data_IF_965386758075
#
_entry.id   IF_965386758075
#
_cell.length_a   1.000
_cell.length_b   1.000
_cell.length_c   1.000
_cell.angle_alpha   90.00
_cell.angle_beta   90.00
_cell.angle_gamma   90.00
#
_symmetry.space_group_name_H-M   'P 1'
#
loop_
_entity.id
_entity.type
_entity.pdbx_description
1 polymer ?
#
# COMPACT_ATOMS: atom_id res chain seq x y z
N UNK A 1 -10.22 -10.21 20.82
CA UNK A 1 -11.50 -10.29 21.64
C UNK A 1 -12.61 -9.16 20.72
N UNK A 2 -13.56 -9.77 20.21
CA UNK A 2 -14.62 -9.40 19.78
C UNK A 2 -15.24 -8.45 20.50
N UNK A 3 -15.86 -7.40 19.95
CA UNK A 3 -16.68 -6.50 20.47
C UNK A 3 -17.96 -7.26 21.04
N UNK A 4 -18.50 -6.86 22.09
CA UNK A 4 -20.18 -7.24 22.54
C UNK A 4 -20.53 -6.09 23.84
N UNK A 5 -21.32 -6.09 23.54
CA UNK A 5 -21.87 -4.77 24.68
C UNK A 5 -22.73 -6.16 25.94
N UNK A 6 -22.84 -5.16 27.18
CA UNK A 6 -23.72 -5.94 28.46
C UNK A 6 -24.89 -5.92 27.46
N UNK A 7 -25.03 -4.90 26.84
CA UNK A 7 -26.93 -4.79 26.32
C UNK A 7 -26.86 -5.97 25.50
N UNK A 8 -26.33 -6.23 24.40
CA UNK A 8 -26.61 -7.44 23.27
C UNK A 8 -26.36 -8.68 24.21
N UNK A 9 -25.11 -8.56 25.46
CA UNK A 9 -25.74 -9.73 25.94
C UNK A 9 -26.46 -10.21 26.50
N UNK A 10 -27.59 -9.20 26.96
CA UNK A 10 -28.89 -9.46 28.12
C UNK A 10 -29.62 -9.41 26.72
N UNK A 11 -29.50 -9.09 25.97
CA UNK A 11 -30.86 -9.47 25.05
C UNK A 11 -30.82 -10.52 24.10
N UNK A 12 -29.47 -11.59 24.12
CA UNK A 12 -29.21 -12.90 23.66
C UNK A 12 -29.71 -13.64 25.02
N UNK A 13 -29.74 -13.44 26.02
CA UNK A 13 -30.41 -14.39 26.77
C UNK A 13 -31.52 -14.15 27.05
N UNK A 14 -32.08 -12.94 26.19
CA UNK A 14 -33.58 -12.75 26.41
C UNK A 14 -33.81 -12.03 28.34
N UNK A 15 -33.09 -11.33 29.09
CA UNK A 15 -33.54 -10.75 30.09
C UNK A 15 -32.77 -9.05 29.75
N UNK A 16 -34.52 -8.73 30.40
CA UNK A 16 -34.16 -7.08 30.97
C UNK A 16 -33.30 -6.65 32.03
N UNK A 17 -32.14 -7.03 32.04
CA UNK A 17 -31.29 -6.57 32.82
C UNK A 17 -30.90 -5.55 33.44
N UNK A 18 -31.12 -4.77 35.03
CA UNK A 18 -30.86 -3.28 35.49
C UNK A 18 -29.45 -3.89 35.71
N UNK A 19 -28.47 -2.97 34.89
CA UNK A 19 -27.07 -3.68 35.36
C UNK A 19 -26.75 -2.62 36.72
N UNK A 20 -27.92 -2.04 36.98
CA UNK A 20 -27.24 -1.16 38.36
C UNK A 20 -27.01 -2.01 39.71
N UNK A 21 -27.76 -3.17 39.79
CA UNK A 21 -28.06 -4.29 40.85
C UNK A 21 -26.48 -5.65 40.51
N UNK A 22 -25.89 -5.78 41.11
CA UNK A 22 -24.95 -6.69 40.81
C UNK A 22 -25.27 -8.11 40.81
N UNK A 23 -26.20 -8.80 41.68
CA UNK A 23 -26.83 -9.99 41.78
C UNK A 23 -27.52 -10.29 39.93
N UNK A 24 -28.23 -9.38 39.52
CA UNK A 24 -27.77 -9.18 38.15
C UNK A 24 -27.13 -9.54 36.68
N UNK A 25 -26.01 -8.86 37.30
CA UNK A 25 -24.67 -8.92 36.55
C UNK A 25 -24.17 -10.26 36.78
N UNK A 26 -24.01 -10.79 38.32
CA UNK A 26 -24.27 -12.50 38.54
C UNK A 26 -24.42 -13.76 38.02
N UNK A 27 -25.97 -13.15 38.22
CA UNK A 27 -26.99 -14.01 37.37
C UNK A 27 -26.84 -14.51 35.76
N UNK A 28 -26.39 -13.37 35.08
CA UNK A 28 -26.18 -13.04 33.77
C UNK A 28 -24.21 -14.21 33.64
N UNK A 29 -23.69 -13.71 34.37
CA UNK A 29 -22.39 -14.48 34.66
C UNK A 29 -22.65 -16.04 34.18
N UNK A 30 -23.55 -16.78 35.57
CA UNK A 30 -23.49 -18.18 35.92
C UNK A 30 -24.37 -18.39 34.71
N UNK A 31 -25.05 -17.78 33.64
CA UNK A 31 -25.72 -18.34 33.00
C UNK A 31 -25.05 -18.61 31.42
N UNK A 32 -23.90 -17.74 31.16
CA UNK A 32 -22.91 -17.61 30.18
C UNK A 32 -21.92 -18.88 30.63
N UNK A 33 -21.92 -19.11 32.00
CA UNK A 33 -20.93 -19.72 32.32
C UNK A 33 -21.39 -21.29 32.42
N UNK A 34 -23.11 -20.91 32.05
CA UNK A 34 -23.88 -22.81 31.86
C UNK A 34 -23.65 -22.94 30.35
N UNK A 35 -23.99 -21.84 29.54
CA UNK A 35 -23.87 -22.39 28.51
C UNK A 35 -22.36 -22.70 27.96
N UNK A 36 -21.60 -22.31 28.17
CA UNK A 36 -20.20 -22.65 27.80
C UNK A 36 -19.50 -24.27 28.57
N UNK A 37 -20.73 -25.51 29.04
CA UNK A 37 -20.49 -26.09 29.74
C UNK A 37 -19.73 -27.28 29.03
N UNK A 38 -20.14 -27.52 27.60
CA UNK A 38 -20.17 -28.42 26.31
C UNK A 38 -19.99 -28.09 25.15
N UNK A 39 -19.49 -26.68 25.31
CA UNK A 39 -19.19 -25.91 23.61
C UNK A 39 -18.27 -25.06 24.22
N UNK A 40 -16.97 -24.54 23.11
CA UNK A 40 -15.89 -23.55 23.45
C UNK A 40 -16.54 -22.43 23.31
N UNK A 41 -17.13 -22.66 21.86
CA UNK A 41 -18.03 -20.97 20.79
C UNK A 41 -19.49 -21.39 21.50
N UNK A 42 -19.97 -20.07 21.20
CA UNK A 42 -21.21 -19.69 21.43
C UNK A 42 -21.95 -18.55 20.05
N UNK A 43 -22.85 -18.97 19.00
CA UNK A 43 -23.09 -17.74 18.24
C UNK A 43 -24.02 -17.12 18.82
N UNK A 44 -23.75 -15.70 18.58
CA UNK A 44 -24.13 -14.63 19.24
C UNK A 44 -23.79 -13.24 18.20
N UNK A 45 -25.72 -13.30 17.60
CA UNK A 45 -26.14 -12.60 16.34
C UNK A 45 -24.79 -12.71 15.08
N UNK A 46 -24.75 -13.91 14.86
CA UNK A 46 -23.96 -13.97 13.59
C UNK A 46 -22.42 -14.16 14.13
N UNK A 47 -21.82 -14.23 15.28
CA UNK A 47 -20.97 -14.20 14.99
C UNK A 47 -20.54 -14.77 16.72
N UNK A 48 -19.17 -16.50 16.37
CA UNK A 48 -18.88 -16.72 17.31
C UNK A 48 -18.15 -16.28 18.28
N UNK A 49 -18.47 -16.37 19.69
CA UNK A 49 -18.02 -15.98 20.84
C UNK A 49 -16.96 -16.85 21.85
N UNK A 50 -15.92 -16.99 22.32
CA UNK A 50 -15.38 -18.01 23.43
C UNK A 50 -16.18 -16.61 24.59
N UNK A 51 -15.98 -17.87 25.66
CA UNK A 51 -16.27 -18.02 26.90
C UNK A 51 -16.00 -16.41 27.91
N UNK A 52 -14.88 -16.14 27.75
CA UNK A 52 -13.75 -15.21 28.00
C UNK A 52 -14.58 -13.71 27.47
N UNK A 53 -14.66 -13.46 25.89
CA UNK A 53 -14.90 -12.44 25.62
C UNK A 53 -16.54 -12.21 25.73
N UNK A 54 -17.62 -13.06 26.11
CA UNK A 54 -18.80 -12.46 27.06
C UNK A 54 -18.92 -12.42 28.02
N UNK A 55 -17.94 -12.38 28.56
CA UNK A 55 -17.11 -12.51 30.37
C UNK A 55 -16.75 -11.32 30.54
N UNK A 56 -15.63 -10.88 29.77
CA UNK A 56 -15.37 -9.25 30.04
C UNK A 56 -15.82 -8.31 30.04
N UNK A 57 -17.36 -8.21 29.46
CA UNK A 57 -17.75 -6.78 29.53
C UNK A 57 -18.64 -6.81 30.49
N UNK A 58 -19.21 -8.16 31.08
CA UNK A 58 -19.59 -7.69 32.36
C UNK A 58 -18.42 -7.67 33.49
N UNK A 59 -17.79 -8.03 33.46
CA UNK A 59 -16.37 -8.31 34.58
C UNK A 59 -15.77 -6.49 34.59
N UNK A 60 -15.90 -5.61 33.41
CA UNK A 60 -15.10 -4.64 33.41
C UNK A 60 -16.94 -3.78 34.65
N UNK A 61 -17.97 -3.97 33.66
CA UNK A 61 -19.14 -3.39 34.99
C UNK A 61 -18.96 -3.79 36.37
N UNK A 62 -18.98 -5.05 36.61
CA UNK A 62 -18.38 -5.34 37.96
C UNK A 62 -17.44 -4.19 38.93
N UNK A 63 -16.39 -3.64 38.61
CA UNK A 63 -15.57 -3.31 38.17
C UNK A 63 -15.42 -1.62 38.52
N UNK A 64 -16.54 -0.80 37.51
CA UNK A 64 -16.44 0.24 37.09
C UNK A 64 -18.33 0.40 36.23
N UNK A 65 -18.94 0.58 37.35
CA UNK A 65 -20.56 0.55 36.73
C UNK A 65 -20.81 1.88 35.23
N UNK A 66 -19.91 3.03 35.73
CA UNK A 66 -19.78 4.18 34.88
C UNK A 66 -19.11 3.76 33.12
N UNK A 67 -18.71 2.53 33.62
CA UNK A 67 -18.50 2.08 31.51
C UNK A 67 -19.33 1.35 31.01
N UNK A 68 -20.51 1.58 31.59
CA UNK A 68 -21.96 1.23 31.10
C UNK A 68 -22.10 2.66 30.21
N UNK A 69 -21.92 3.48 29.95
CA UNK A 69 -22.07 4.87 28.98
C UNK A 69 -20.93 4.90 27.65
N UNK A 70 -20.07 4.09 28.41
CA UNK A 70 -19.28 3.94 27.09
C UNK A 70 -19.54 2.87 26.35
N UNK A 71 -20.38 1.90 26.72
CA UNK A 71 -20.85 0.51 25.97
C UNK A 71 -22.05 1.69 24.94
N UNK A 72 -22.21 1.99 25.63
CA UNK A 72 -23.90 2.87 25.23
C UNK A 72 -23.40 3.83 23.75
N UNK A 73 -22.53 4.65 23.89
CA UNK A 73 -21.78 5.49 23.13
C UNK A 73 -21.47 4.55 21.89
N UNK A 74 -20.21 3.35 22.46
CA UNK A 74 -19.76 2.63 20.83
C UNK A 74 -21.06 2.13 20.51
N UNK A 75 -22.31 1.50 20.83
CA UNK A 75 -23.01 1.31 20.16
C UNK A 75 -23.91 2.05 19.11
N UNK A 76 -23.89 3.40 19.93
CA UNK A 76 -24.57 3.75 18.56
C UNK A 76 -23.40 4.46 17.55
N UNK A 77 -22.42 4.20 17.31
CA UNK A 77 -21.55 4.01 16.45
C UNK A 77 -20.91 2.31 15.42
N UNK A 78 -22.49 2.38 14.85
CA UNK A 78 -22.37 1.25 13.64
C UNK A 78 -21.37 0.96 12.70
N UNK A 79 -20.83 1.87 12.38
CA UNK A 79 -19.39 1.60 11.66
C UNK A 79 -18.25 1.16 12.56
N UNK A 80 -18.05 1.45 13.84
CA UNK A 80 -17.43 1.03 14.37
C UNK A 80 -17.50 -0.04 15.29
N UNK A 81 -18.69 -0.80 15.36
CA UNK A 81 -19.47 -1.96 15.81
C UNK A 81 -19.28 -2.74 14.79
N UNK A 82 -19.41 -2.70 13.80
CA UNK A 82 -19.09 -3.36 12.52
C UNK A 82 -17.90 -3.71 12.46
N UNK A 83 -16.99 -2.60 12.40
CA UNK A 83 -15.38 -3.09 12.60
C UNK A 83 -15.14 -3.66 13.81
N UNK A 84 -15.12 -3.76 14.73
CA UNK A 84 -15.01 -4.27 15.89
C UNK A 84 -15.38 -5.92 16.29
N UNK A 85 -16.57 -5.83 15.84
CA UNK A 85 -17.11 -7.04 15.59
C UNK A 85 -16.72 -7.86 14.54
N UNK A 86 -16.49 -7.65 13.64
CA UNK A 86 -15.98 -8.01 12.37
C UNK A 86 -14.25 -8.44 12.58
N UNK A 87 -13.83 -7.95 13.75
CA UNK A 87 -12.13 -7.69 13.41
C UNK A 87 -10.84 -7.12 12.77
N UNK A 88 -12.22 -5.98 11.63
CA UNK A 88 -11.64 -5.37 10.66
C UNK A 88 -11.52 -6.04 9.76
N UNK A 89 -11.88 -7.50 9.47
CA UNK A 89 -11.84 -7.61 8.24
C UNK A 89 -13.43 -7.55 6.87
N UNK A 90 -14.62 -7.01 7.55
CA UNK A 90 -15.30 -6.88 6.90
C UNK A 90 -15.41 -5.09 6.17
N UNK A 91 -14.07 -4.52 6.14
CA UNK A 91 -14.17 -2.78 6.00
C UNK A 91 -14.62 -2.62 4.59
N UNK A 92 -14.59 -3.21 3.74
CA UNK A 92 -15.19 -2.82 2.39
C UNK A 92 -16.88 -2.63 2.66
N UNK A 93 -17.97 -2.96 3.28
CA UNK A 93 -19.24 -3.35 3.59
C UNK A 93 -19.83 -2.01 4.57
N UNK A 94 -18.80 -1.42 4.68
CA UNK A 94 -18.83 0.03 5.42
C UNK A 94 -18.96 1.51 4.20
N UNK A 95 -20.05 1.33 3.57
CA UNK A 95 -20.55 2.74 3.08
C UNK A 95 -20.77 3.89 3.68
N UNK A 96 -19.95 4.95 3.61
CA UNK A 96 -20.06 6.64 3.99
C UNK A 96 -18.66 6.61 4.18
N UNK A 97 -18.09 7.98 3.86
CA UNK A 97 -16.65 8.73 3.91
C UNK A 97 -17.02 9.21 5.26
N UNK A 98 -16.28 8.56 6.36
CA UNK A 98 -15.79 9.02 7.48
C UNK A 98 -15.38 10.76 7.75
N UNK A 99 -16.51 11.41 7.89
CA UNK A 99 -15.93 12.71 8.09
C UNK A 99 -15.94 12.13 9.70
N UNK A 100 -14.77 12.95 10.43
CA UNK A 100 -14.51 12.43 11.33
C UNK A 100 -14.75 13.67 12.60
N UNK A 101 -15.84 14.17 12.30
CA UNK A 101 -16.43 15.44 12.98
C UNK A 101 -17.31 14.50 13.77
N UNK A 102 -18.16 13.24 13.75
CA UNK A 102 -19.64 13.02 13.77
C UNK A 102 -19.86 11.75 15.42
N UNK A 103 -18.43 11.31 15.47
CA UNK A 103 -18.57 10.08 16.33
C UNK A 103 -17.24 10.56 17.41
N UNK A 104 -17.45 12.13 17.97
CA UNK A 104 -16.51 12.09 19.32
C UNK A 104 -16.84 10.93 20.73
N UNK A 105 -16.07 9.96 20.32
CA UNK A 105 -15.26 8.85 21.88
C UNK A 105 -15.04 9.88 23.00
N UNK A 106 -15.75 9.88 23.99
CA UNK A 106 -14.85 11.20 25.21
C UNK A 106 -13.72 10.64 25.36
N UNK A 107 -12.48 11.31 25.52
CA UNK A 107 -10.95 10.82 25.84
C UNK A 107 -10.77 10.04 27.19
N UNK A 108 -11.58 9.97 28.16
CA UNK A 108 -12.18 9.32 29.07
C UNK A 108 -12.44 7.29 28.59
N UNK A 109 -13.50 7.85 27.46
CA UNK A 109 -13.70 6.79 26.65
C UNK A 109 -12.85 5.87 25.86
N UNK A 110 -11.98 6.91 25.17
CA UNK A 110 -10.90 6.11 24.84
C UNK A 110 -9.79 4.88 25.10
N UNK A 111 -10.01 4.74 26.43
CA UNK A 111 -8.99 3.92 27.04
C UNK A 111 -9.46 2.83 27.20
N UNK A 112 -10.90 2.61 26.91
CA UNK A 112 -11.79 1.31 27.43
C UNK A 112 -11.95 0.68 25.65
N UNK A 113 -11.82 1.13 24.77
CA UNK A 113 -11.82 0.72 23.27
C UNK A 113 -10.31 0.59 23.22
N UNK A 114 -9.33 0.67 23.68
CA UNK A 114 -7.57 -0.09 23.53
C UNK A 114 -7.83 -0.75 23.47
N UNK A 115 -8.90 -2.09 24.30
CA UNK A 115 -8.73 -3.32 24.85
C UNK A 115 -9.25 -4.28 23.68
N UNK A 116 -9.93 -3.76 22.50
CA UNK A 116 -10.47 -3.85 21.31
C UNK A 116 -9.93 -3.29 20.43
N UNK A 117 -9.97 -2.62 20.27
CA UNK A 117 -9.28 -1.56 18.90
C UNK A 117 -7.91 -2.17 19.04
N UNK A 118 -7.24 -1.72 19.54
CA UNK A 118 -5.57 -1.88 19.57
C UNK A 118 -4.95 -2.76 18.84
N UNK A 119 -5.60 -4.53 19.38
CA UNK A 119 -5.01 -5.35 18.59
C UNK A 119 -5.77 -5.50 16.89
N UNK A 120 -6.71 -4.95 17.00
CA UNK A 120 -7.01 -5.03 16.19
C UNK A 120 -6.28 -4.32 14.90
N UNK A 121 -6.10 -3.18 15.00
CA UNK A 121 -5.58 -2.16 14.32
C UNK A 121 -4.05 -2.69 14.09
N UNK A 122 -3.08 -3.14 14.94
CA UNK A 122 -1.72 -3.60 15.11
C UNK A 122 -1.52 -4.88 13.84
N UNK A 123 -2.65 -5.47 13.78
CA UNK A 123 -2.42 -7.03 13.06
C UNK A 123 -3.06 -6.20 11.46
N UNK A 124 -3.98 -5.39 11.47
CA UNK A 124 -4.81 -5.03 10.26
C UNK A 124 -3.85 -4.34 9.05
N UNK A 125 -2.81 -3.16 10.09
CA UNK A 125 -2.14 -2.25 9.48
C UNK A 125 -0.88 -3.18 8.81
N UNK A 126 -0.13 -3.86 9.85
CA UNK A 126 1.03 -4.70 9.48
C UNK A 126 0.40 -5.91 8.17
N UNK A 127 -0.50 -6.37 8.33
CA UNK A 127 -0.98 -6.84 7.04
C UNK A 127 -1.00 -6.32 5.89
N UNK A 128 -1.40 -5.08 5.95
CA UNK A 128 -1.98 -4.40 4.69
C UNK A 128 -0.47 -3.51 4.34
N UNK A 129 0.03 -3.38 5.45
CA UNK A 129 1.84 -2.81 4.81
C UNK A 129 2.40 -3.66 3.99
N UNK A 130 2.78 -4.97 4.54
CA UNK A 130 3.30 -6.08 4.03
C UNK A 130 2.50 -6.59 2.57
N UNK A 131 1.62 -6.71 2.23
CA UNK A 131 0.33 -6.81 1.18
C UNK A 131 0.96 -5.66 0.31
N UNK A 132 1.14 -4.30 0.97
CA UNK A 132 1.27 -2.86 0.04
C UNK A 132 -0.39 -2.80 -0.47
N UNK A 133 -1.06 -3.07 0.32
CA UNK A 133 -2.42 -2.69 0.07
C UNK A 133 -3.55 -1.89 0.63
N UNK A 134 -3.02 -0.47 -0.01
CA UNK A 134 -3.18 0.82 0.35
C UNK A 134 -4.29 1.30 0.45
N UNK A 135 -5.34 0.82 0.43
CA UNK A 135 -6.90 1.47 0.23
C UNK A 135 -7.42 0.37 1.74
N UNK A 136 -7.14 -0.63 1.76
CA UNK A 136 -6.93 -1.55 3.59
C UNK A 136 -6.52 -0.47 4.31
N UNK A 137 -5.12 -0.19 4.10
CA UNK A 137 -4.56 0.51 4.89
C UNK A 137 -5.04 1.70 5.57
N UNK A 138 -5.59 2.74 4.51
CA UNK A 138 -6.58 4.00 4.69
C UNK A 138 -7.53 3.72 5.24
N UNK A 139 -8.18 2.51 5.16
CA UNK A 139 -9.74 2.71 5.76
C UNK A 139 -9.42 2.04 7.20
N UNK A 140 -8.23 1.27 7.45
CA UNK A 140 -7.78 0.99 9.08
C UNK A 140 -7.22 1.78 9.53
N UNK A 141 -6.63 3.03 8.95
CA UNK A 141 -5.98 4.23 9.70
C UNK A 141 -7.14 5.25 10.07
N UNK A 142 -8.32 5.49 9.70
CA UNK A 142 -9.56 5.72 10.09
C UNK A 142 -10.20 5.92 11.07
N UNK A 143 -10.03 4.27 12.03
CA UNK A 143 -10.33 4.06 12.98
C UNK A 143 -9.16 3.92 13.98
N UNK A 144 -8.30 4.42 13.94
CA UNK A 144 -6.80 4.51 14.65
C UNK A 144 -7.14 6.25 15.73
N UNK A 145 -8.26 7.19 15.02
CA UNK A 145 -8.85 8.30 15.60
C UNK A 145 -9.57 7.86 17.07
N UNK A 146 -10.16 7.02 16.92
CA UNK A 146 -10.42 6.81 18.21
C UNK A 146 -9.75 5.92 19.29
N UNK A 147 -8.37 6.36 18.89
CA UNK A 147 -7.43 5.36 19.93
C UNK A 147 -6.90 7.10 20.64
N UNK A 148 -6.30 7.09 22.08
CA UNK A 148 -5.64 7.72 22.49
C UNK A 148 -4.25 8.52 21.06
N UNK A 149 -3.94 9.73 21.56
CA UNK A 149 -3.00 10.41 20.68
C UNK A 149 -1.72 9.58 21.00
N UNK A 150 -1.14 9.19 22.11
CA UNK A 150 0.19 8.37 22.05
C UNK A 150 -0.13 7.21 21.39
N UNK A 151 -0.97 6.75 21.49
CA UNK A 151 -1.17 5.16 21.26
C UNK A 151 -1.35 5.16 19.34
N UNK A 152 -1.88 6.38 19.24
CA UNK A 152 -2.54 6.63 17.54
C UNK A 152 -0.56 6.42 17.24
N UNK A 153 -0.21 7.72 17.73
CA UNK A 153 1.30 8.11 17.41
C UNK A 153 2.22 6.98 17.13
N UNK A 154 2.51 6.09 17.74
CA UNK A 154 3.45 4.97 18.02
C UNK A 154 3.12 3.76 17.07
N UNK A 155 1.23 4.10 16.32
CA UNK A 155 0.37 2.36 15.31
C UNK A 155 1.05 3.39 14.10
N UNK A 156 1.18 4.90 13.94
CA UNK A 156 1.69 5.36 12.74
C UNK A 156 2.80 5.40 12.40
N UNK A 157 4.05 5.21 13.25
CA UNK A 157 5.27 5.09 12.95
C UNK A 157 5.36 4.05 12.30
N UNK A 158 4.91 2.92 12.17
CA UNK A 158 5.19 1.74 11.11
C UNK A 158 4.95 2.29 9.57
N UNK A 159 3.77 2.67 9.74
CA UNK A 159 2.96 3.79 8.10
C UNK A 159 4.06 4.59 7.28
N UNK A 160 4.23 5.70 8.98
CA UNK A 160 5.50 6.46 8.13
C UNK A 160 6.53 5.73 7.63
N UNK A 161 7.47 5.25 8.44
CA UNK A 161 8.72 4.17 7.93
C UNK A 161 8.25 3.70 6.76
N UNK A 162 7.14 2.92 6.43
CA UNK A 162 7.01 2.27 4.98
C UNK A 162 6.52 3.30 3.90
N UNK A 163 5.69 4.58 4.13
CA UNK A 163 5.87 5.50 3.13
C UNK A 163 6.87 6.44 2.72
N UNK A 164 7.73 6.41 4.09
CA UNK A 164 9.02 7.03 4.01
C UNK A 164 9.95 5.88 3.16
N UNK A 165 9.71 5.25 2.87
CA UNK A 165 11.23 4.12 1.97
C UNK A 165 10.32 4.10 0.60
N UNK A 166 8.89 3.71 0.74
CA UNK A 166 8.22 3.81 -0.99
C UNK A 166 8.87 5.19 -1.93
N UNK A 167 8.97 6.35 -0.82
CA UNK A 167 9.48 7.77 -1.20
C UNK A 167 11.09 7.57 -1.75
N UNK A 168 11.37 6.90 -0.98
CA UNK A 168 13.15 6.66 -0.56
C UNK A 168 13.52 5.91 -2.50
N UNK A 169 12.33 5.01 -2.11
CA UNK A 169 12.70 4.17 -3.47
C UNK A 169 12.54 4.66 -4.83
N UNK A 170 11.77 5.96 -4.89
CA UNK A 170 12.01 6.77 -6.34
C UNK A 170 13.35 7.21 -6.34
N UNK A 171 13.88 7.90 -5.40
CA UNK A 171 15.12 8.56 -5.56
C UNK A 171 16.33 7.50 -6.59
N UNK A 172 16.29 5.95 -6.55
CA UNK A 172 17.25 5.37 -6.66
C UNK A 172 16.94 4.63 -7.70
N UNK A 173 15.87 5.15 -8.53
CA UNK A 173 15.16 4.27 -9.85
C UNK A 173 15.27 4.50 -10.97
N UNK A 174 15.51 2.97 -11.50
CA UNK A 174 15.83 3.31 -13.51
C UNK A 174 15.30 3.79 -13.57
N UNK A 175 15.18 4.16 -15.42
CA UNK A 175 14.01 4.62 -16.21
C UNK A 175 12.71 3.87 -16.37
N UNK A 176 12.84 2.59 -16.81
CA UNK A 176 12.02 1.78 -16.93
C UNK A 176 11.11 1.69 -15.32
N UNK A 177 11.52 1.14 -14.36
CA UNK A 177 10.80 1.18 -13.15
C UNK A 177 10.27 2.19 -11.92
N UNK A 178 11.10 3.48 -12.71
CA UNK A 178 10.49 4.79 -12.13
C UNK A 178 8.82 5.53 -12.47
N UNK A 179 8.73 4.62 -13.75
CA UNK A 179 7.49 5.02 -14.05
C UNK A 179 6.39 4.18 -13.00
N UNK A 180 6.35 2.91 -13.29
CA UNK A 180 5.36 2.25 -12.00
C UNK A 180 5.32 2.66 -10.66
N UNK A 181 7.08 3.45 -10.57
CA UNK A 181 7.06 3.94 -8.93
C UNK A 181 6.05 5.11 -8.56
N UNK A 182 6.42 6.03 -10.12
CA UNK A 182 5.87 6.98 -9.89
C UNK A 182 4.49 7.03 -9.65
N UNK A 183 3.77 5.51 -10.32
CA UNK A 183 2.00 5.66 -10.46
C UNK A 183 1.80 4.95 -9.16
N UNK A 184 2.91 4.40 -8.18
CA UNK A 184 2.79 3.32 -6.68
C UNK A 184 2.50 4.92 -6.01
N UNK A 185 3.65 5.63 -5.79
CA UNK A 185 3.86 6.86 -4.60
C UNK A 185 3.23 8.20 -5.02
N UNK A 186 2.57 8.51 -6.09
CA UNK A 186 1.83 9.56 -6.39
C UNK A 186 0.33 9.01 -6.96
N UNK A 187 -0.34 8.10 -6.43
CA UNK A 187 -1.50 7.71 -6.39
C UNK A 187 -2.22 8.23 -5.07
N UNK A 188 -3.94 8.34 -5.26
CA UNK A 188 -4.52 9.07 -4.32
C UNK A 188 -4.72 8.43 -2.73
N UNK A 189 -4.66 7.17 -3.02
CA UNK A 189 -4.45 6.56 -1.70
C UNK A 189 -3.03 6.81 -0.78
N UNK A 190 -1.96 7.06 -1.63
CA UNK A 190 -0.98 7.07 -1.00
C UNK A 190 -0.83 8.89 -0.13
N UNK A 191 -1.61 9.38 -0.89
CA UNK A 191 -1.74 10.90 -0.63
C UNK A 191 -2.94 11.14 0.84
N UNK A 192 -3.99 10.14 0.60
CA UNK A 192 -5.02 9.93 1.54
C UNK A 192 -4.38 9.32 2.86
N UNK A 193 -3.37 8.13 2.44
CA UNK A 193 -2.77 8.23 3.96
C UNK A 193 -1.97 8.39 4.65
N UNK A 194 -1.38 9.67 3.99
CA UNK A 194 -0.01 10.78 4.32
C UNK A 194 -0.66 12.19 5.23
N UNK A 195 -2.30 12.48 4.52
CA UNK A 195 -2.97 12.91 5.09
C UNK A 195 -3.95 12.33 6.25
N UNK A 196 -4.26 11.52 6.30
CA UNK A 196 -4.60 10.56 7.47
C UNK A 196 -3.50 10.41 8.76
N UNK A 197 -1.75 10.81 8.59
CA UNK A 197 -1.33 10.50 9.59
C UNK A 197 -1.38 11.71 11.07
N UNK A 198 -1.11 10.89 12.06
CA UNK A 198 -1.19 11.91 13.08
C UNK A 198 -0.08 13.69 12.52
N UNK A 199 -0.21 14.46 13.11
CA UNK A 199 0.14 15.65 13.18
C UNK A 199 2.11 15.47 13.49
N UNK A 200 1.67 14.75 14.43
CA UNK A 200 3.59 14.49 14.19
C UNK A 200 4.37 14.37 13.35
N UNK A 201 3.88 13.74 12.52
CA UNK A 201 4.16 13.07 11.09
C UNK A 201 4.50 13.99 9.90
N UNK A 202 3.90 15.70 10.20
CA UNK A 202 3.80 16.50 9.14
C UNK A 202 5.14 16.46 8.18
N UNK A 203 6.06 15.81 8.85
CA UNK A 203 7.71 16.21 7.76
C UNK A 203 7.62 14.99 7.03
N UNK A 204 6.90 14.03 7.00
CA UNK A 204 6.61 13.37 5.75
C UNK A 204 5.90 14.15 4.50
N UNK A 205 5.11 14.46 4.72
CA UNK A 205 4.48 15.73 3.83
C UNK A 205 5.34 16.25 3.26
N UNK A 206 6.11 17.39 3.94
CA UNK A 206 7.23 17.99 2.86
C UNK A 206 7.93 17.32 2.55
N UNK A 207 8.63 15.77 3.13
CA UNK A 207 9.42 15.43 2.38
C UNK A 207 9.11 14.48 1.11
N UNK A 208 7.75 14.01 0.76
CA UNK A 208 6.86 13.87 -0.43
C UNK A 208 7.01 14.87 -1.16
N UNK A 209 6.55 16.27 -0.47
CA UNK A 209 6.51 17.41 -1.77
C UNK A 209 8.12 17.51 -2.27
N UNK A 210 9.07 17.79 -1.50
CA UNK A 210 10.48 17.87 -2.29
C UNK A 210 11.03 16.98 -3.00
N UNK A 211 11.19 15.48 -2.25
CA UNK A 211 11.07 14.55 -3.61
C UNK A 211 10.52 14.69 -4.78
N UNK A 212 9.26 14.97 -4.82
CA UNK A 212 8.17 15.47 -6.04
C UNK A 212 8.86 16.39 -6.97
N UNK A 213 9.38 17.49 -6.02
CA UNK A 213 9.97 18.58 -6.93
C UNK A 213 11.33 18.31 -7.31
N UNK A 214 12.38 17.79 -6.96
CA UNK A 214 13.62 17.00 -7.41
C UNK A 214 13.02 16.26 -8.54
N UNK A 215 12.27 15.44 -8.42
CA UNK A 215 11.91 14.34 -9.74
C UNK A 215 11.54 15.67 -10.85
N UNK A 216 10.48 16.29 -10.42
CA UNK A 216 10.28 17.13 -12.29
C UNK A 216 11.40 18.18 -12.34
N UNK A 217 12.37 18.79 -11.62
CA UNK A 217 13.30 19.14 -12.05
C UNK A 217 14.69 18.59 -12.63
N UNK A 218 14.89 17.16 -12.04
CA UNK A 218 16.18 16.20 -12.41
C UNK A 218 16.22 15.62 -13.46
N UNK A 219 14.55 15.46 -13.78
CA UNK A 219 14.48 13.87 -14.65
C UNK A 219 13.52 14.21 -16.05
N UNK A 220 13.82 13.73 -17.07
CA UNK A 220 12.66 13.84 -18.08
C UNK A 220 11.51 12.73 -17.76
N UNK A 221 10.68 13.84 -17.52
CA UNK A 221 9.46 13.11 -17.23
C UNK A 221 8.35 13.36 -18.33
N UNK A 222 7.89 12.21 -18.46
CA UNK A 222 6.59 13.08 -19.37
C UNK A 222 5.27 13.61 -19.48
N UNK A 223 4.66 14.38 -19.36
CA UNK A 223 3.43 15.14 -19.26
C UNK A 223 2.46 14.68 -18.43
N UNK A 224 2.19 13.11 -19.01
CA UNK A 224 1.33 12.69 -17.53
C UNK A 224 1.64 12.05 -16.38
N UNK A 225 3.40 11.87 -16.34
CA UNK A 225 3.62 11.86 -15.54
C UNK A 225 3.55 13.03 -14.07
N UNK A 226 3.95 14.04 -15.14
CA UNK A 226 4.01 15.39 -14.22
C UNK A 226 2.87 15.75 -14.01
N UNK A 227 1.38 15.57 -14.45
CA UNK A 227 -0.03 15.84 -14.22
C UNK A 227 0.09 14.49 -13.26
N UNK A 228 0.51 13.39 -13.06
CA UNK A 228 -0.17 12.93 -11.91
C UNK A 228 0.92 13.50 -10.36
N UNK A 229 2.03 13.35 -10.78
CA UNK A 229 2.70 14.37 -9.48
C UNK A 229 1.90 15.76 -9.16
N UNK A 230 1.81 16.63 -10.06
CA UNK A 230 0.76 17.64 -9.66
C UNK A 230 -0.50 17.36 -8.94
N UNK A 231 -1.29 16.87 -9.08
CA UNK A 231 -2.64 16.59 -8.79
C UNK A 231 -2.49 15.69 -7.25
N UNK A 232 -1.55 14.77 -7.15
CA UNK A 232 -0.82 14.57 -5.79
C UNK A 232 -0.79 15.73 -4.86
N UNK A 233 0.53 16.11 -5.43
CA UNK A 233 0.97 17.67 -4.58
C UNK A 233 -0.25 18.53 -4.34
N UNK A 234 -1.43 18.49 -5.35
CA UNK A 234 -2.49 19.78 -5.08
C UNK A 234 -3.94 19.16 -3.83
N UNK A 235 -3.30 17.56 -4.15
CA UNK A 235 -4.43 16.70 -2.74
C UNK A 235 -4.49 16.17 -1.40
N UNK A 236 -2.70 16.78 -1.23
CA UNK A 236 -2.04 17.23 0.51
C UNK A 236 -2.36 18.04 1.06
N UNK A 237 -2.90 17.81 2.03
CA UNK A 237 -3.74 18.63 3.61
C UNK A 237 -1.88 19.69 3.84
N UNK A 238 -1.88 20.30 3.40
CA UNK A 238 -0.56 21.46 4.36
C UNK A 238 -1.39 22.38 4.98
N UNK A 239 -0.06 22.72 6.03
CA UNK A 239 -0.42 23.58 7.08
C UNK A 239 -0.49 25.04 5.90
N UNK A 240 -1.53 26.09 5.96
CA UNK A 240 -1.71 27.20 5.37
C UNK A 240 -0.30 28.06 4.74
N UNK A 241 0.99 27.94 5.53
CA UNK A 241 1.92 28.60 5.22
C UNK A 241 2.73 27.42 3.72
N UNK A 242 2.55 26.15 4.08
CA UNK A 242 3.00 25.40 3.14
C UNK A 242 1.98 25.45 1.62
N UNK A 243 0.72 25.27 1.80
CA UNK A 243 -0.22 25.11 1.26
C UNK A 243 -0.03 26.37 0.29
N UNK A 244 -0.13 27.53 0.40
CA UNK A 244 0.29 28.28 -0.24
C UNK A 244 1.94 28.75 -1.46
N UNK A 245 2.77 27.73 -1.33
CA UNK A 245 4.17 27.38 -1.64
C UNK A 245 3.49 26.57 -3.10
N UNK A 246 2.38 25.44 -2.53
CA UNK A 246 1.63 24.05 -2.99
C UNK A 246 0.95 24.42 -4.24
N UNK A 247 -0.02 25.88 -3.70
CA UNK A 247 -0.95 26.47 -5.08
C UNK A 247 0.06 27.45 -6.14
N UNK A 248 1.16 27.52 -5.79
CA UNK A 248 1.76 28.23 -6.95
C UNK A 248 2.72 27.63 -8.02
N UNK A 249 2.56 25.99 -7.43
CA UNK A 249 2.95 24.80 -8.48
C UNK A 249 2.27 25.15 -9.93
N UNK A 250 1.58 25.99 -10.18
CA UNK A 250 0.98 26.22 -11.65
C UNK A 250 1.99 27.55 -12.13
N UNK A 251 2.57 28.26 -11.57
CA UNK A 251 3.67 29.18 -11.88
C UNK A 251 5.36 28.41 -11.74
N UNK A 252 5.47 27.07 -12.02
CA UNK A 252 6.47 26.83 -11.39
C UNK A 252 7.24 26.19 -13.19
N UNK A 253 8.21 26.94 -13.55
CA UNK A 253 8.94 26.62 -14.65
C UNK A 253 8.82 24.67 -15.09
N UNK A 254 9.28 24.00 -14.39
CA UNK A 254 9.46 22.82 -14.20
C UNK A 254 7.78 22.12 -14.43
N UNK A 255 6.96 22.55 -13.69
CA UNK A 255 5.40 22.06 -13.94
C UNK A 255 4.60 22.84 -15.19
N UNK A 256 5.83 23.82 -15.99
CA UNK A 256 5.04 24.73 -16.85
C UNK A 256 5.27 24.18 -18.11
N UNK A 257 6.23 23.29 -18.65
CA UNK A 257 6.68 23.24 -19.60
C UNK A 257 5.28 22.85 -21.00
N UNK A 258 5.07 23.75 -21.63
CA UNK A 258 4.64 24.43 -22.52
C UNK A 258 4.62 22.78 -23.51
N UNK A 259 4.17 22.29 -24.02
CA UNK A 259 3.81 21.65 -25.52
C UNK A 259 4.90 21.95 -26.50
N UNK A 260 6.01 21.87 -26.46
CA UNK A 260 7.32 21.63 -27.11
C UNK A 260 7.15 20.63 -27.60
N UNK A 261 6.70 20.07 -28.57
CA UNK A 261 6.74 19.37 -30.19
C UNK A 261 8.02 19.48 -30.17
N UNK A 262 9.12 19.69 -29.27
CA UNK A 262 10.66 19.91 -29.98
C UNK A 262 10.55 18.08 -30.68
N UNK A 263 10.59 17.73 -31.79
CA UNK A 263 11.42 16.92 -32.58
C UNK A 263 12.71 17.49 -32.16
N UNK A 264 13.20 16.66 -30.83
CA UNK A 264 15.01 16.68 -30.90
C UNK A 264 15.27 15.76 -32.16
N UNK A 265 16.12 16.69 -33.26
CA UNK A 265 17.07 16.41 -33.64
C UNK A 265 17.77 15.41 -33.15
N UNK A 266 18.04 13.75 -33.38
CA UNK A 266 18.60 13.15 -32.62
C UNK A 266 19.86 13.01 -32.94
N UNK A 267 20.88 14.19 -31.95
CA UNK A 267 22.47 14.39 -32.00
C UNK A 267 22.74 12.97 -31.86
N UNK A 268 23.29 11.87 -32.74
CA UNK A 268 23.84 10.48 -32.00
C UNK A 268 24.88 10.42 -31.02
N UNK A 269 25.05 10.08 -30.03
CA UNK A 269 25.96 10.17 -28.99
C UNK A 269 27.12 9.61 -29.56
N UNK A 270 28.61 10.07 -28.61
CA UNK A 270 29.51 10.02 -29.10
C UNK A 270 29.65 8.38 -29.20
N UNK A 271 29.54 8.04 -28.32
CA UNK A 271 29.73 6.14 -28.17
C UNK A 271 28.96 5.51 -29.51
N UNK A 272 27.24 6.12 -30.11
CA UNK A 272 27.23 5.44 -31.28
C UNK A 272 27.29 6.04 -32.51
N UNK A 273 28.14 7.47 -32.51
CA UNK A 273 29.44 7.41 -33.53
C UNK A 273 30.49 6.54 -33.86
N UNK A 274 30.96 6.50 -32.44
CA UNK A 274 32.12 5.83 -32.50
C UNK A 274 31.86 4.38 -33.24
N UNK A 275 30.88 3.79 -32.48
CA UNK A 275 30.11 2.23 -32.98
C UNK A 275 29.91 2.49 -34.27
N UNK A 276 29.26 2.92 -34.68
CA UNK A 276 28.94 3.41 -36.07
C UNK A 276 30.31 3.26 -37.14
N UNK A 277 30.89 3.69 -36.84
CA UNK A 277 32.40 4.13 -37.24
C UNK A 277 33.30 2.73 -37.46
N UNK A 278 33.47 1.88 -36.11
CA UNK A 278 33.87 0.87 -35.90
C UNK A 278 33.06 -0.14 -36.85
N UNK A 279 31.73 -0.26 -37.08
CA UNK A 279 31.10 -1.26 -38.08
C UNK A 279 31.48 -0.60 -39.68
N UNK A 280 31.36 0.79 -39.68
CA UNK A 280 31.63 0.50 -41.03
C UNK A 280 33.18 0.55 -41.57
N UNK A 281 34.37 0.64 -40.67
CA UNK A 281 35.62 0.39 -40.95
C UNK A 281 35.78 -1.39 -41.25
N UNK A 282 34.76 -2.21 -39.89
CA UNK A 282 34.46 -3.30 -40.43
C UNK A 282 33.75 -3.70 -41.81
N UNK A 283 33.03 -3.50 -42.08
CA UNK A 283 32.40 -3.51 -43.61
C UNK A 283 33.34 -2.92 -44.59
N UNK A 284 34.01 -2.08 -44.70
CA UNK A 284 34.66 -1.73 -45.34
C UNK A 284 36.55 -2.69 -45.28
N UNK A 285 36.42 -2.99 -44.43
CA UNK A 285 37.79 -4.31 -44.50
C UNK A 285 37.04 -5.61 -45.11
N UNK A 286 35.66 -5.85 -44.72
CA UNK A 286 35.32 -7.31 -45.58
C UNK A 286 35.11 -7.10 -46.53
N UNK A 287 34.42 -6.31 -47.57
CA UNK A 287 34.53 -5.61 -49.07
C UNK A 287 35.66 -5.91 -49.48
N UNK A 288 36.84 -5.16 -48.74
CA UNK A 288 37.96 -5.23 -49.59
C UNK A 288 38.48 -6.99 -49.44
N UNK A 289 38.49 -7.62 -48.31
CA UNK A 289 38.95 -8.80 -48.45
C UNK A 289 38.30 -9.86 -49.13
N UNK A 290 36.81 -9.18 -49.55
CA UNK A 290 36.22 -9.89 -50.61
C UNK A 290 36.34 -9.64 -51.87
N UNK A 291 37.08 -8.40 -52.31
CA UNK A 291 37.71 -8.50 -54.07
C UNK A 291 39.18 -8.72 -54.07
N UNK A 292 39.84 -8.90 -52.70
CA UNK A 292 40.94 -9.12 -53.03
C UNK A 292 40.88 -10.93 -52.89
N UNK A 293 40.04 -11.86 -52.83
CA UNK A 293 40.00 -13.03 -52.50
C UNK A 293 38.89 -13.87 -53.72
N UNK A 294 38.76 -13.15 -55.02
CA UNK A 294 38.76 -13.76 -56.33
C UNK A 294 39.78 -13.87 -56.94
N UNK A 295 39.80 -15.51 -57.28
CA UNK A 295 40.80 -16.27 -58.40
C UNK A 295 40.53 -16.09 -59.21
N UNK A 296 41.72 -15.30 -60.33
CA UNK A 296 41.86 -15.89 -61.43
C UNK A 296 41.61 -17.08 -62.23
N UNK A 297 40.74 -17.16 -62.72
CA UNK A 297 40.51 -19.09 -63.00
C UNK A 297 40.34 -19.26 -64.63
N UNK A 298 41.06 -18.36 -65.37
CA UNK A 298 41.35 -18.97 -66.50
C UNK A 298 43.02 -19.35 -66.98
N UNK A 299 42.91 -20.73 -66.70
CA UNK A 299 43.66 -21.80 -67.52
C UNK A 299 43.69 -22.73 -66.83
N UNK A 300 42.87 -24.03 -67.22
CA UNK A 300 43.59 -25.27 -68.15
C UNK A 300 42.91 -26.21 -68.63
N UNK A 301 43.14 -26.74 -69.69
CA UNK A 301 42.28 -27.52 -70.56
C UNK A 301 43.68 -28.48 -70.66
N UNK A 302 43.44 -29.18 -69.89
CA UNK A 302 43.61 -30.75 -70.74
C UNK A 302 44.61 -31.80 -69.20
N UNK A 303 43.62 -33.12 -69.69
CA UNK A 303 44.37 -34.31 -68.97
C UNK A 303 44.16 -34.83 -68.00
N UNK A 304 43.33 -35.86 -67.88
CA UNK A 304 43.75 -36.93 -67.46
C UNK A 304 43.58 -38.05 -66.45
N UNK A 305 42.18 -39.10 -66.37
CA UNK A 305 42.30 -40.22 -65.82
C UNK A 305 41.67 -40.41 -64.39
N UNK A 306 40.22 -40.95 -63.98
CA UNK A 306 40.08 -42.08 -63.78
C UNK A 306 40.63 -42.48 -62.70
N UNK A 307 39.89 -42.60 -61.69
CA UNK A 307 38.95 -44.10 -60.79
C UNK A 307 38.77 -43.61 -59.47
N UNK A 308 37.24 -44.21 -59.25
CA UNK A 308 37.62 -44.94 -58.40
C UNK A 308 37.52 -44.86 -56.45
N UNK A 309 36.93 -45.06 -55.51
CA UNK A 309 36.28 -45.46 -55.12
C UNK A 309 36.13 -45.25 -53.45
N UNK A 310 35.24 -45.36 -52.64
CA UNK A 310 34.77 -46.15 -51.63
C UNK A 310 35.30 -44.84 -50.59
N UNK A 311 35.16 -44.94 -49.22
CA UNK A 311 33.85 -45.06 -48.75
C UNK A 311 33.75 -44.19 -46.96
N UNK A 312 32.64 -44.87 -46.89
CA UNK A 312 32.72 -44.24 -45.53
C UNK A 312 32.68 -43.64 -44.44
N UNK A 313 32.01 -42.76 -43.22
CA UNK A 313 30.84 -43.52 -42.23
C UNK A 313 31.13 -42.23 -41.64
N UNK A 314 29.34 -41.75 -41.27
CA UNK A 314 29.07 -41.16 -39.94
C UNK A 314 29.63 -40.04 -39.57
N UNK A 315 28.97 -38.84 -38.64
CA UNK A 315 27.70 -39.25 -37.80
C UNK A 315 27.47 -37.71 -37.62
N UNK A 316 26.13 -37.50 -37.98
CA UNK A 316 25.20 -36.86 -36.75
C UNK A 316 24.45 -37.44 -35.71
N UNK A 317 24.70 -36.48 -34.64
CA UNK A 317 24.28 -36.54 -33.20
C UNK A 317 24.86 -35.29 -32.53
N UNK A 318 24.11 -34.53 -31.67
CA UNK A 318 22.86 -34.53 -30.78
C UNK A 318 22.35 -33.18 -30.90
N UNK A 319 22.06 -32.31 -31.06
CA UNK A 319 21.13 -31.39 -30.20
C UNK A 319 20.14 -32.57 -29.01
N UNK A 320 20.13 -31.80 -27.84
CA UNK A 320 19.15 -32.35 -26.16
C UNK A 320 19.68 -32.04 -25.10
N UNK A 321 19.25 -30.35 -25.09
CA UNK A 321 18.48 -29.69 -24.10
C UNK A 321 18.63 -28.84 -23.62
#
# INVERSE_FOLDING_TARGET
MRFVSPNRIAAFYQKNVDFTADNNIEQLIQQIEHSFKKVEKIEVFGFSYFKDELLFPLQQLKKNKNILNFYSQVEQNTRLVKYLVSQGLQIDQLEGSYTGKEDLISEKHQFYLMDYLLPILKRQIYCSINKKHLVHLKLHLEFANFLPIEKRKHLHQSVSLFLNQEIRHLEFSSTYNLQLKISSVFNAEFVDILNLLDAHYYTDKIKFRTTALQLVENLQLSNQQIEVIKNSLLALDFKLEDGNKTQHLNKHPSFNKEKSEQHKHLTPSPLFVVSALVVFINIVYFIWSYKTQKPTDESINKSGKLHQQQGTNQRLDTINF
#
